data_IF_494057806921
#
_entry.id   IF_494057806921
#
_cell.length_a   1.000
_cell.length_b   1.000
_cell.length_c   1.000
_cell.angle_alpha   90.00
_cell.angle_beta   90.00
_cell.angle_gamma   90.00
#
_symmetry.space_group_name_H-M   'P 1'
#
loop_
_entity.id
_entity.type
_entity.pdbx_description
1 polymer ?
#
# COMPACT_ATOMS: atom_id res chain seq x y z
N UNK A 1 -8.34 27.78 88.03
CA UNK A 1 -7.40 27.19 86.84
C UNK A 1 -8.39 26.63 85.72
N UNK A 2 -8.89 27.13 84.39
CA UNK A 2 -9.68 27.06 83.64
C UNK A 2 -9.18 26.34 82.24
N UNK A 3 -9.41 25.12 82.54
CA UNK A 3 -8.50 24.60 81.35
C UNK A 3 -9.52 24.62 79.87
N UNK A 4 -9.06 25.04 78.63
CA UNK A 4 -9.62 25.50 77.43
C UNK A 4 -9.09 24.33 76.56
N UNK A 5 -10.21 23.64 76.41
CA UNK A 5 -10.77 22.22 75.32
C UNK A 5 -10.51 22.96 73.69
N UNK A 6 -9.38 22.96 73.15
CA UNK A 6 -9.26 23.10 71.47
C UNK A 6 -9.78 21.76 70.94
N UNK A 7 -11.01 22.15 70.07
CA UNK A 7 -11.37 20.75 69.20
C UNK A 7 -10.89 21.26 67.37
N UNK A 8 -10.14 20.36 67.59
CA UNK A 8 -10.07 19.80 65.93
C UNK A 8 -10.50 19.76 65.07
N UNK A 9 -11.31 19.89 64.49
CA UNK A 9 -12.20 19.83 63.17
C UNK A 9 -11.14 19.10 61.99
N UNK A 10 -11.07 17.82 61.65
CA UNK A 10 -10.87 17.51 60.45
C UNK A 10 -11.62 17.46 59.30
N UNK A 11 -10.47 17.83 58.37
CA UNK A 11 -11.31 18.63 57.59
C UNK A 11 -11.39 17.21 56.00
N UNK A 12 -12.04 16.18 56.03
CA UNK A 12 -12.03 14.93 55.32
C UNK A 12 -11.90 15.82 53.65
N UNK A 13 -11.21 15.68 52.70
CA UNK A 13 -11.44 16.32 51.33
C UNK A 13 -11.71 14.71 50.60
N UNK A 14 -13.00 14.68 50.35
CA UNK A 14 -13.28 13.98 48.54
C UNK A 14 -12.32 14.56 48.03
N UNK A 15 -11.56 13.56 47.55
CA UNK A 15 -11.19 13.48 46.28
C UNK A 15 -11.93 12.57 45.13
N UNK A 16 -12.82 13.48 44.50
CA UNK A 16 -13.39 13.15 43.39
C UNK A 16 -12.69 12.93 42.34
N UNK A 17 -12.17 11.52 41.97
CA UNK A 17 -11.79 11.10 40.47
C UNK A 17 -12.52 11.29 39.55
N UNK A 18 -12.73 12.30 38.75
CA UNK A 18 -13.03 12.44 37.74
C UNK A 18 -12.74 11.60 36.09
N UNK A 19 -13.12 10.34 36.67
CA UNK A 19 -12.58 9.34 35.54
C UNK A 19 -13.46 10.41 34.26
N UNK A 20 -12.66 10.97 33.28
CA UNK A 20 -13.01 11.13 32.24
C UNK A 20 -14.28 10.86 31.06
N UNK A 21 -15.23 10.53 31.35
CA UNK A 21 -16.16 10.07 30.52
C UNK A 21 -16.29 10.20 29.07
N UNK A 22 -15.82 9.43 27.83
CA UNK A 22 -15.65 9.91 26.95
C UNK A 22 -17.27 10.72 26.48
N UNK A 23 -16.56 11.80 25.76
CA UNK A 23 -17.44 13.05 25.54
C UNK A 23 -18.20 12.28 24.68
N UNK A 24 -19.73 13.02 25.02
CA UNK A 24 -20.66 12.76 23.53
C UNK A 24 -20.31 13.23 22.34
N UNK A 25 -19.88 13.78 22.30
CA UNK A 25 -18.94 14.47 20.70
C UNK A 25 -18.26 13.12 20.43
N UNK A 26 -17.69 12.73 20.94
CA UNK A 26 -16.27 11.56 20.14
C UNK A 26 -17.58 10.05 20.10
N UNK A 27 -18.66 10.12 20.74
CA UNK A 27 -19.56 8.62 20.23
C UNK A 27 -20.17 9.19 19.05
N UNK A 28 -20.77 10.44 18.81
CA UNK A 28 -21.83 11.23 17.48
C UNK A 28 -20.48 10.74 16.50
N UNK A 29 -19.26 11.12 16.76
CA UNK A 29 -18.16 11.21 15.54
C UNK A 29 -17.96 9.74 15.27
N UNK A 30 -17.57 9.00 16.09
CA UNK A 30 -17.78 6.97 15.91
C UNK A 30 -18.82 7.17 14.91
N UNK A 31 -20.01 7.24 15.38
CA UNK A 31 -20.90 6.97 14.38
C UNK A 31 -21.39 7.60 13.45
N UNK A 32 -21.31 8.59 13.31
CA UNK A 32 -20.74 9.05 11.82
C UNK A 32 -19.76 8.47 10.82
N UNK A 33 -18.88 8.52 11.32
CA UNK A 33 -17.82 8.12 10.95
C UNK A 33 -18.03 6.25 10.68
N UNK A 34 -18.76 5.34 11.24
CA UNK A 34 -19.49 3.93 10.50
C UNK A 34 -20.26 4.15 9.53
N UNK A 35 -21.25 5.10 9.79
CA UNK A 35 -21.76 5.45 8.67
C UNK A 35 -21.65 5.64 7.26
N UNK A 36 -20.43 6.51 7.54
CA UNK A 36 -19.72 6.83 6.14
C UNK A 36 -19.03 6.00 5.88
N UNK A 37 -18.51 5.01 6.68
CA UNK A 37 -17.76 3.92 6.43
C UNK A 37 -18.22 2.80 5.82
N UNK A 38 -19.77 2.59 5.97
CA UNK A 38 -20.90 1.68 5.40
C UNK A 38 -21.11 2.19 4.12
N UNK A 39 -21.23 3.28 3.62
CA UNK A 39 -21.75 4.04 2.33
C UNK A 39 -20.37 4.07 1.13
N UNK A 40 -19.04 4.21 2.13
CA UNK A 40 -18.52 4.56 0.52
C UNK A 40 -17.73 3.21 0.13
N UNK A 41 -17.08 2.79 -0.72
CA UNK A 41 -16.40 1.51 -1.32
C UNK A 41 -14.96 1.77 -0.58
N UNK A 42 -14.56 1.08 0.29
CA UNK A 42 -12.87 1.09 0.63
C UNK A 42 -12.50 0.34 0.27
N UNK A 43 -11.31 0.66 -0.75
CA UNK A 43 -10.68 0.19 -1.68
C UNK A 43 -9.42 0.14 -1.44
N UNK A 44 -8.31 -0.49 -1.45
CA UNK A 44 -7.15 -0.71 -1.27
C UNK A 44 -6.12 -1.09 -2.58
N UNK A 45 -4.95 0.31 -2.96
CA UNK A 45 -4.44 -0.06 -4.11
C UNK A 45 -3.45 -0.78 -4.35
N UNK A 46 -3.00 -1.58 -3.25
CA UNK A 46 -1.61 -2.66 -3.21
C UNK A 46 -1.61 -3.53 -2.02
N UNK A 47 -1.60 -4.90 -2.63
CA UNK A 47 -1.66 -5.95 -1.39
C UNK A 47 -0.83 -7.15 -1.81
N UNK A 48 0.21 -7.11 -1.52
CA UNK A 48 1.01 -8.02 -2.04
C UNK A 48 0.54 -9.52 -1.68
N UNK A 49 0.69 -10.87 -2.63
CA UNK A 49 0.12 -12.18 -1.99
C UNK A 49 1.72 -12.51 -2.29
N UNK A 50 1.47 -13.83 -1.59
CA UNK A 50 2.12 -14.77 -1.94
C UNK A 50 1.51 -16.35 -2.03
N UNK A 51 1.62 -16.70 -3.32
CA UNK A 51 0.98 -18.12 -4.16
C UNK A 51 0.98 -19.07 -2.86
N UNK A 52 1.53 -19.30 -1.90
CA UNK A 52 1.91 -20.07 -0.96
C UNK A 52 0.20 -19.80 0.38
N UNK A 53 -0.24 -19.01 0.18
CA UNK A 53 -1.72 -18.72 0.80
C UNK A 53 -2.74 -19.04 -0.37
N UNK A 54 -2.14 -18.93 -1.28
CA UNK A 54 -3.73 -19.91 -2.06
C UNK A 54 -3.36 -21.14 -2.36
N UNK A 55 -3.57 -21.87 -1.32
CA UNK A 55 -3.74 -23.83 -1.23
C UNK A 55 -5.39 -24.29 -0.65
N UNK A 56 -5.69 -25.14 -1.12
CA UNK A 56 -6.88 -25.70 -0.35
C UNK A 56 -7.03 -25.87 1.27
N UNK A 57 -5.48 -25.72 1.80
CA UNK A 57 -5.13 -26.36 3.11
C UNK A 57 -5.04 -24.80 3.61
N UNK A 58 -4.76 -24.24 3.09
CA UNK A 58 -3.92 -22.46 3.94
C UNK A 58 -4.30 -21.58 2.47
N UNK A 59 -5.54 -20.86 3.26
CA UNK A 59 -5.59 -19.61 1.91
C UNK A 59 -6.57 -18.68 2.93
N UNK A 60 -6.64 -17.35 1.86
CA UNK A 60 -7.37 -15.98 2.02
C UNK A 60 -9.02 -16.35 2.72
N UNK A 61 -9.64 -17.63 2.26
CA UNK A 61 -10.62 -17.63 3.81
C UNK A 61 -10.69 -17.60 5.06
N UNK A 62 -9.73 -17.98 5.70
CA UNK A 62 -9.12 -18.24 7.02
C UNK A 62 -8.69 -17.16 7.35
N UNK A 63 -8.59 -16.51 8.19
CA UNK A 63 -8.12 -15.74 9.44
C UNK A 63 -6.54 -16.04 9.33
N UNK A 64 -5.78 -15.54 8.23
CA UNK A 64 -4.14 -16.18 8.39
C UNK A 64 -3.41 -15.03 9.27
N UNK A 65 -2.28 -14.88 9.58
CA UNK A 65 -1.08 -13.81 9.97
C UNK A 65 -1.00 -12.96 8.93
N UNK A 66 -1.74 -13.05 7.39
CA UNK A 66 -1.02 -12.36 6.15
C UNK A 66 -1.95 -10.49 6.74
N UNK A 67 -1.66 -9.69 6.19
CA UNK A 67 -2.57 -8.38 6.43
C UNK A 67 -3.91 -8.33 5.78
N UNK A 68 -3.96 -8.95 4.86
CA UNK A 68 -5.39 -9.22 4.10
C UNK A 68 -5.69 -10.41 3.81
N UNK A 69 -6.73 -10.82 4.21
CA UNK A 69 -7.79 -11.93 4.08
C UNK A 69 -9.17 -11.62 4.33
N UNK A 70 -9.87 -12.22 3.66
CA UNK A 70 -11.16 -12.48 3.93
C UNK A 70 -12.09 -11.60 5.55
N UNK A 71 -11.45 -12.46 5.97
CA UNK A 71 -12.18 -11.89 7.71
C UNK A 71 -12.09 -10.99 8.06
N UNK A 72 -10.52 -10.39 8.09
CA UNK A 72 -10.09 -9.14 8.00
C UNK A 72 -10.24 -8.14 7.64
N UNK A 73 -10.64 -8.09 6.02
CA UNK A 73 -11.17 -7.58 4.93
C UNK A 73 -12.96 -7.21 5.51
N UNK A 74 -13.38 -8.25 6.57
CA UNK A 74 -14.78 -8.07 6.53
C UNK A 74 -15.08 -7.61 7.70
N UNK A 75 -13.97 -7.42 8.65
CA UNK A 75 -14.06 -7.36 10.09
C UNK A 75 -13.70 -5.49 9.89
N UNK A 76 -12.72 -5.17 9.23
CA UNK A 76 -12.06 -3.28 8.94
C UNK A 76 -13.38 -2.78 7.98
N UNK A 77 -14.51 -3.48 6.88
CA UNK A 77 -15.08 -2.80 6.13
C UNK A 77 -14.04 -2.71 4.69
N UNK A 78 -13.13 -3.39 4.21
CA UNK A 78 -12.14 -2.99 3.21
C UNK A 78 -13.22 -3.85 2.17
N UNK A 79 -13.60 -3.05 1.03
CA UNK A 79 -14.43 -3.47 0.10
C UNK A 79 -13.73 -4.13 -1.18
N UNK A 80 -12.86 -3.52 -1.22
CA UNK A 80 -11.94 -3.73 -2.92
C UNK A 80 -10.64 -4.12 -1.96
N UNK A 81 -9.73 -4.59 -3.43
CA UNK A 81 -8.35 -4.69 -2.84
C UNK A 81 -7.49 -5.14 -4.25
N UNK A 82 -6.29 -4.82 -4.69
CA UNK A 82 -5.71 -4.92 -5.69
C UNK A 82 -4.70 -5.71 -5.07
N UNK A 83 -5.25 -7.23 -5.46
CA UNK A 83 -4.07 -8.61 -5.13
C UNK A 83 -2.77 -8.11 -6.54
N UNK A 84 -1.53 -8.25 -5.63
CA UNK A 84 -0.40 -7.36 -6.37
C UNK A 84 0.15 -9.13 -7.47
N UNK A 85 0.34 -8.83 -8.61
CA UNK A 85 1.37 -9.64 -9.51
C UNK A 85 2.88 -8.96 -8.84
N UNK A 86 3.32 -9.18 -8.09
CA UNK A 86 4.81 -8.60 -7.95
C UNK A 86 5.45 -9.90 -7.91
N UNK A 87 6.77 -9.47 -8.88
CA UNK A 87 8.40 -9.79 -9.00
C UNK A 87 9.21 -9.34 -8.53
N UNK A 88 10.49 -10.13 -8.07
CA UNK A 88 11.29 -9.48 -7.60
C UNK A 88 12.66 -9.72 -8.84
N UNK A 89 12.99 -7.95 -8.79
CA UNK A 89 13.95 -7.68 -9.53
C UNK A 89 15.63 -8.22 -9.47
N UNK A 90 15.71 -8.77 -10.53
CA UNK A 90 17.59 -9.07 -10.66
C UNK A 90 18.52 -8.15 -11.37
N UNK A 91 19.55 -8.35 -10.99
CA UNK A 91 20.47 -7.86 -12.58
C UNK A 91 20.59 -8.60 -13.69
N UNK A 92 20.34 -10.06 -13.56
CA UNK A 92 19.71 -10.36 -15.09
C UNK A 92 19.41 -10.31 -16.01
N UNK A 93 19.48 -9.09 -16.74
CA UNK A 93 18.70 -8.57 -18.07
C UNK A 93 18.92 -10.18 -19.37
N UNK A 94 18.48 -11.03 -18.59
CA UNK A 94 19.00 -12.10 -19.90
C UNK A 94 17.39 -12.80 -20.10
N UNK A 95 17.37 -13.61 -21.58
CA UNK A 95 15.89 -14.34 -21.50
C UNK A 95 15.53 -15.20 -20.62
N UNK A 96 16.22 -16.09 -19.99
CA UNK A 96 16.27 -16.89 -18.71
C UNK A 96 15.87 -16.17 -16.89
N UNK A 97 16.02 -15.22 -17.12
CA UNK A 97 15.76 -13.94 -15.98
C UNK A 97 14.60 -13.61 -16.09
N UNK A 98 13.95 -12.79 -17.45
CA UNK A 98 12.68 -12.47 -18.27
C UNK A 98 11.71 -14.21 -17.77
N UNK A 99 12.27 -15.01 -18.39
CA UNK A 99 11.30 -16.13 -18.08
C UNK A 99 10.63 -16.14 -16.91
N UNK A 100 11.80 -16.48 -16.03
CA UNK A 100 11.62 -16.68 -14.49
C UNK A 100 10.31 -15.80 -14.10
N UNK A 101 10.29 -14.61 -14.14
CA UNK A 101 9.83 -13.73 -13.95
C UNK A 101 8.34 -13.43 -14.29
N UNK A 102 8.55 -13.69 -16.04
CA UNK A 102 7.05 -14.03 -16.63
C UNK A 102 6.38 -15.22 -15.31
N UNK A 103 7.03 -16.32 -15.08
CA UNK A 103 6.66 -17.93 -14.69
C UNK A 103 5.95 -17.09 -13.47
N UNK A 104 6.66 -16.78 -12.30
CA UNK A 104 6.61 -16.23 -11.21
C UNK A 104 5.33 -14.91 -11.23
N UNK A 105 4.70 -14.24 -12.14
CA UNK A 105 3.94 -13.25 -12.09
C UNK A 105 2.77 -14.22 -13.01
N UNK A 106 2.93 -15.08 -13.66
CA UNK A 106 1.36 -16.42 -14.20
C UNK A 106 1.16 -17.53 -12.97
N UNK A 107 1.90 -17.40 -11.86
CA UNK A 107 1.87 -18.22 -10.44
C UNK A 107 1.05 -17.06 -9.91
N UNK A 108 0.65 -16.13 -9.46
CA UNK A 108 -0.06 -15.35 -8.97
C UNK A 108 -1.33 -14.81 -9.72
N UNK A 109 -0.95 -14.42 -10.55
CA UNK A 109 -2.25 -14.52 -11.60
C UNK A 109 -3.22 -15.74 -11.56
N UNK A 110 -2.70 -16.77 -11.59
CA UNK A 110 -3.53 -18.09 -11.07
C UNK A 110 -4.03 -18.19 -9.92
N UNK A 111 -3.40 -17.78 -8.97
CA UNK A 111 -3.24 -17.73 -7.56
C UNK A 111 -5.02 -16.88 -7.59
N UNK A 112 -4.99 -15.21 -7.64
CA UNK A 112 -6.05 -14.87 -7.37
C UNK A 112 -7.27 -15.31 -8.22
N UNK A 113 -7.30 -15.78 -9.91
CA UNK A 113 -8.14 -16.57 -10.47
C UNK A 113 -8.74 -17.93 -9.63
N UNK A 114 -8.06 -18.29 -8.93
CA UNK A 114 -8.46 -19.48 -8.16
C UNK A 114 -8.90 -19.12 -6.92
N UNK A 115 -8.86 -17.98 -6.60
CA UNK A 115 -9.53 -18.05 -5.51
C UNK A 115 -10.80 -17.13 -5.35
N UNK A 116 -11.11 -16.11 -6.49
CA UNK A 116 -12.14 -15.44 -6.78
C UNK A 116 -12.87 -16.32 -7.29
N UNK A 117 -12.54 -17.53 -8.34
CA UNK A 117 -13.57 -17.75 -9.37
C UNK A 117 -13.62 -19.34 -8.78
N UNK A 118 -12.73 -20.02 -8.09
CA UNK A 118 -13.16 -21.51 -7.55
C UNK A 118 -13.03 -21.45 -6.30
N UNK A 119 -12.43 -21.19 -4.88
CA UNK A 119 -12.61 -21.15 -3.95
C UNK A 119 -13.33 -20.12 -3.20
N UNK A 120 -13.80 -19.13 -3.56
CA UNK A 120 -14.63 -18.37 -2.44
C UNK A 120 -15.43 -17.65 -3.26
N UNK A 121 -16.28 -17.67 -4.59
CA UNK A 121 -16.95 -17.22 -5.58
C UNK A 121 -18.09 -16.59 -5.01
N UNK A 122 -18.55 -16.90 -3.93
CA UNK A 122 -20.00 -16.45 -2.91
C UNK A 122 -19.17 -14.90 -1.94
N UNK A 123 -18.27 -14.51 -1.78
CA UNK A 123 -17.55 -13.88 -0.87
C UNK A 123 -16.75 -12.74 -1.50
N UNK A 124 -16.14 -13.37 -2.93
CA UNK A 124 -15.40 -12.09 -3.44
C UNK A 124 -15.33 -12.51 -5.15
N UNK A 125 -15.33 -11.64 -5.72
CA UNK A 125 -15.39 -11.48 -7.49
C UNK A 125 -14.22 -10.52 -7.87
N UNK A 126 -13.27 -11.25 -8.85
CA UNK A 126 -12.65 -10.35 -9.81
C UNK A 126 -13.22 -9.27 -10.60
N UNK A 127 -13.14 -8.03 -10.38
CA UNK A 127 -13.55 -6.80 -11.52
C UNK A 127 -12.63 -6.35 -12.15
N UNK A 128 -12.72 -6.06 -13.95
CA UNK A 128 -12.48 -6.05 -14.83
C UNK A 128 -12.49 -4.27 -15.31
N UNK A 129 -13.85 -3.51 -14.84
CA UNK A 129 -14.00 -2.55 -14.70
C UNK A 129 -14.48 -1.50 -13.69
N UNK A 130 -14.71 -0.13 -13.92
CA UNK A 130 -15.06 0.41 -12.67
C UNK A 130 -16.21 0.13 -12.28
N UNK A 131 -17.47 0.08 -12.79
CA UNK A 131 -18.88 -0.82 -13.33
C UNK A 131 -19.21 -1.92 -12.43
N UNK A 132 -17.52 -2.84 -12.57
CA UNK A 132 -17.57 -4.01 -11.46
C UNK A 132 -17.55 -3.93 -10.43
N UNK A 133 -16.44 -2.97 -10.03
CA UNK A 133 -16.03 -2.54 -8.79
C UNK A 133 -17.27 -2.15 -7.76
N UNK A 134 -18.10 -1.41 -8.71
CA UNK A 134 -19.22 -0.77 -7.55
C UNK A 134 -20.30 -1.84 -8.13
N UNK A 135 -20.91 -2.96 -8.74
CA UNK A 135 -21.28 -4.05 -8.97
C UNK A 135 -21.26 -5.05 -7.94
N UNK A 136 -20.56 -5.43 -7.95
CA UNK A 136 -19.42 -6.69 -7.05
C UNK A 136 -19.88 -6.03 -5.30
N UNK A 137 -19.50 -4.37 -5.17
CA UNK A 137 -19.46 -4.07 -4.00
C UNK A 137 -21.07 -4.06 -3.41
N UNK A 138 -21.70 -3.56 -3.95
CA UNK A 138 -23.48 -3.21 -3.93
C UNK A 138 -24.29 -4.84 -3.92
N UNK A 139 -22.81 -5.72 -3.85
CA UNK A 139 -24.10 -7.16 -3.56
C UNK A 139 -23.77 -7.67 -2.78
N UNK A 140 -22.39 -7.08 -1.67
CA UNK A 140 -21.78 -7.36 -0.26
C UNK A 140 -20.92 -8.06 -0.47
N UNK A 141 -20.45 -8.66 -1.79
CA UNK A 141 -19.00 -9.38 -2.12
C UNK A 141 -17.89 -8.41 -1.55
N UNK A 142 -16.73 -8.68 -1.31
CA UNK A 142 -15.33 -8.65 -1.85
C UNK A 142 -14.79 -8.04 -3.14
N UNK A 143 -14.31 -7.34 -3.33
CA UNK A 143 -14.02 -6.92 -4.95
C UNK A 143 -12.30 -7.13 -5.12
N UNK A 144 -12.33 -8.66 -5.87
CA UNK A 144 -10.82 -8.37 -6.27
C UNK A 144 -10.13 -7.44 -7.34
N UNK A 145 -9.22 -6.80 -7.16
CA UNK A 145 -8.63 -6.23 -8.91
C UNK A 145 -6.88 -6.89 -8.63
N UNK A 146 -6.58 -6.98 -10.14
CA UNK A 146 -5.11 -7.03 -10.45
C UNK A 146 -4.14 -5.98 -10.62
N UNK A 147 -2.94 -5.82 -9.91
CA UNK A 147 -2.02 -5.50 -10.35
C UNK A 147 -1.01 -5.71 -10.68
N UNK A 148 0.16 -5.24 -11.87
CA UNK A 148 1.31 -6.00 -11.73
C UNK A 148 2.31 -5.18 -11.44
N UNK A 149 2.97 -5.86 -10.27
CA UNK A 149 4.42 -4.77 -9.73
C UNK A 149 5.59 -5.14 -10.47
N UNK A 150 6.38 -4.40 -11.26
CA UNK A 150 7.40 -4.36 -11.75
C UNK A 150 7.75 -5.14 -13.33
N UNK A 151 7.62 -4.57 -14.58
CA UNK A 151 7.72 -4.68 -15.50
C UNK A 151 9.12 -5.11 -16.21
N UNK A 152 9.83 -5.99 -14.93
CA UNK A 152 10.37 -7.03 -15.54
C UNK A 152 9.89 -7.94 -16.47
N UNK A 153 8.87 -8.89 -15.45
CA UNK A 153 8.10 -9.67 -15.80
C UNK A 153 7.34 -9.68 -17.53
N UNK A 154 7.29 -8.40 -17.67
CA UNK A 154 7.16 -8.68 -19.55
C UNK A 154 8.73 -9.29 -20.57
N UNK A 155 9.47 -9.23 -19.50
CA UNK A 155 10.98 -9.01 -20.83
C UNK A 155 10.90 -8.08 -21.43
N UNK A 156 11.29 -8.46 -22.76
CA UNK A 156 11.49 -7.57 -24.22
C UNK A 156 10.30 -8.11 -25.20
N UNK A 157 9.38 -8.80 -25.14
CA UNK A 157 8.36 -8.81 -25.58
C UNK A 157 6.90 -8.51 -24.85
N UNK A 158 6.66 -6.90 -25.65
CA UNK A 158 5.42 -6.47 -25.26
C UNK A 158 4.04 -6.64 -25.06
N UNK A 159 4.24 -7.88 -25.98
CA UNK A 159 2.63 -8.45 -26.47
C UNK A 159 2.25 -9.12 -25.04
N UNK A 160 2.96 -9.09 -24.26
CA UNK A 160 2.52 -9.62 -22.39
C UNK A 160 1.83 -8.44 -22.18
N UNK A 161 2.08 -7.27 -22.19
CA UNK A 161 0.80 -6.85 -21.99
C UNK A 161 -0.50 -6.78 -22.07
N UNK A 162 -1.00 -7.03 -23.53
CA UNK A 162 -2.02 -7.71 -23.82
C UNK A 162 -2.57 -8.60 -23.08
N UNK A 163 -1.83 -9.73 -23.13
CA UNK A 163 -2.30 -10.88 -21.46
C UNK A 163 -1.93 -10.67 -20.53
N UNK A 164 -1.22 -9.71 -20.05
CA UNK A 164 -1.97 -9.51 -18.74
C UNK A 164 -3.01 -8.57 -18.47
N UNK A 165 -3.39 -7.62 -19.35
CA UNK A 165 -4.72 -7.07 -19.61
C UNK A 165 -5.80 -8.31 -19.30
N UNK A 166 -5.72 -9.42 -20.14
CA UNK A 166 -6.86 -10.32 -20.37
C UNK A 166 -6.78 -11.20 -19.16
N UNK A 167 -5.94 -11.49 -18.71
CA UNK A 167 -5.89 -11.83 -16.90
C UNK A 167 -6.20 -10.81 -15.88
N UNK A 168 -6.94 -9.60 -16.29
CA UNK A 168 -7.39 -9.16 -15.41
C UNK A 168 -6.13 -7.84 -15.30
N UNK A 169 -4.82 -8.01 -15.32
CA UNK A 169 -4.61 -6.64 -14.84
C UNK A 169 -4.64 -5.14 -15.80
N UNK A 170 -5.41 -4.32 -14.24
CA UNK A 170 -5.66 -2.76 -14.71
C UNK A 170 -4.78 -1.73 -14.11
N UNK A 171 -3.27 -2.22 -13.30
CA UNK A 171 -2.56 -1.28 -13.40
C UNK A 171 -0.77 -1.95 -13.81
N UNK A 172 0.01 -1.50 -14.19
CA UNK A 172 1.49 -2.07 -13.99
C UNK A 172 2.67 -0.96 -13.80
N UNK A 173 3.09 -1.18 -13.18
CA UNK A 173 4.36 -0.48 -12.49
C UNK A 173 6.00 -0.38 -13.53
N UNK A 174 6.48 0.21 -13.96
CA UNK A 174 7.76 0.10 -14.98
C UNK A 174 8.57 -0.68 -14.50
N UNK A 175 9.12 -0.23 -12.99
CA UNK A 175 10.50 -1.21 -12.60
C UNK A 175 9.43 -1.33 -10.72
N UNK A 176 10.61 -1.75 -10.29
CA UNK A 176 10.53 -2.13 -8.61
C UNK A 176 11.94 -1.40 -7.98
N UNK A 177 12.38 -2.37 -7.26
CA UNK A 177 13.46 -1.47 -6.47
C UNK A 177 14.85 -2.72 -7.46
N UNK A 178 15.87 -1.66 -8.14
CA UNK A 178 16.53 -2.25 -9.07
C UNK A 178 15.90 -1.46 -10.55
N UNK A 179 16.69 -1.36 -11.09
CA UNK A 179 16.32 -0.47 -12.78
C UNK A 179 15.88 -1.91 -13.43
N UNK A 180 14.94 -1.89 -14.24
CA UNK A 180 14.16 -2.53 -15.72
C UNK A 180 14.82 -2.24 -16.74
N UNK A 181 14.03 -3.69 -17.64
CA UNK A 181 14.98 -2.90 -18.91
C UNK A 181 13.64 -1.88 -19.61
N UNK A 182 12.76 -1.52 -19.02
CA UNK A 182 11.64 -0.39 -18.78
C UNK A 182 12.01 0.73 -18.76
N UNK A 183 12.38 1.01 -17.64
CA UNK A 183 12.76 1.87 -16.62
C UNK A 183 13.96 1.78 -15.37
N UNK A 184 14.56 3.13 -15.08
CA UNK A 184 14.91 3.22 -14.07
C UNK A 184 14.36 3.35 -12.63
N UNK A 185 14.84 2.94 -11.80
CA UNK A 185 14.17 2.70 -10.42
C UNK A 185 14.57 3.64 -9.30
N UNK A 186 13.99 4.54 -7.92
CA UNK A 186 14.12 5.54 -7.14
C UNK A 186 15.54 5.14 -6.27
N UNK A 187 15.95 3.47 -6.60
CA UNK A 187 17.04 3.53 -6.08
C UNK A 187 18.38 3.35 -6.45
N UNK A 188 18.53 4.36 -7.85
CA UNK A 188 19.24 4.78 -8.41
C UNK A 188 19.76 6.12 -7.51
N UNK A 189 18.49 6.94 -6.90
CA UNK A 189 18.78 8.11 -6.28
C UNK A 189 20.20 8.13 -4.95
N UNK A 190 20.32 6.92 -4.47
CA UNK A 190 21.27 7.16 -3.55
C UNK A 190 22.27 6.68 -3.50
N UNK A 191 23.15 6.45 -4.94
CA UNK A 191 24.16 6.38 -5.54
C UNK A 191 24.73 7.15 -6.55
N UNK A 192 23.48 8.04 -6.96
CA UNK A 192 23.53 8.51 -8.45
C UNK A 192 23.55 7.47 -9.97
N UNK A 193 23.56 6.84 -9.56
CA UNK A 193 23.07 5.28 -10.33
C UNK A 193 22.17 5.13 -11.56
N UNK A 194 22.35 5.17 -13.04
CA UNK A 194 21.12 5.41 -13.89
C UNK A 194 21.81 5.10 -15.04
N UNK A 195 20.73 3.52 -15.54
CA UNK A 195 20.40 2.87 -16.30
C UNK A 195 20.34 3.81 -17.66
N UNK A 196 19.22 4.71 -17.66
CA UNK A 196 18.88 4.74 -18.97
C UNK A 196 18.17 6.37 -18.65
N UNK A 197 18.67 6.92 -17.82
CA UNK A 197 18.55 9.01 -17.23
C UNK A 197 16.66 8.82 -17.73
N UNK A 198 16.04 7.85 -17.12
CA UNK A 198 14.73 7.70 -17.19
C UNK A 198 14.27 6.47 -17.60
N UNK A 199 13.14 7.07 -18.45
CA UNK A 199 12.59 5.64 -19.49
C UNK A 199 13.83 5.02 -20.77
N UNK A 200 14.11 3.35 -21.02
CA UNK A 200 14.61 3.07 -21.73
C UNK A 200 13.85 3.02 -23.11
N UNK A 201 14.41 3.05 -24.72
CA UNK A 201 13.43 2.65 -25.47
C UNK A 201 12.35 2.04 -25.65
N UNK A 202 12.76 0.84 -25.26
CA UNK A 202 11.37 -0.06 -24.80
C UNK A 202 10.42 0.16 -23.80
N UNK A 203 10.97 1.10 -22.84
CA UNK A 203 10.21 2.03 -21.61
C UNK A 203 8.97 2.54 -22.59
N UNK A 204 9.68 3.61 -23.57
CA UNK A 204 9.04 4.48 -24.25
C UNK A 204 7.78 3.77 -24.91
N UNK A 205 7.84 2.62 -25.81
CA UNK A 205 7.00 1.76 -26.32
C UNK A 205 6.32 1.19 -25.28
N UNK A 206 6.44 1.03 -24.39
CA UNK A 206 5.33 -0.05 -23.10
C UNK A 206 4.97 1.18 -22.42
N UNK A 207 4.90 2.47 -22.66
CA UNK A 207 4.04 3.70 -22.30
C UNK A 207 2.87 3.11 -23.22
N UNK A 208 3.23 3.41 -24.35
CA UNK A 208 2.13 3.67 -25.81
C UNK A 208 1.30 2.27 -25.88
N UNK A 209 2.05 1.18 -25.40
CA UNK A 209 1.41 -0.06 -25.48
C UNK A 209 0.34 -0.29 -24.19
N UNK A 210 0.51 0.33 -22.79
CA UNK A 210 -0.06 0.16 -22.12
C UNK A 210 -1.49 1.31 -22.13
N UNK A 211 -1.40 2.40 -22.89
CA UNK A 211 -2.08 3.08 -23.27
C UNK A 211 -3.35 2.57 -23.87
N UNK A 212 -2.59 1.92 -25.16
CA UNK A 212 -3.71 0.75 -26.20
C UNK A 212 -4.24 0.38 -25.46
N UNK A 213 -3.54 -0.92 -24.44
CA UNK A 213 -4.28 -1.95 -24.19
C UNK A 213 -5.50 -1.23 -23.19
N UNK A 214 -5.04 -0.41 -22.01
CA UNK A 214 -6.03 0.34 -21.68
C UNK A 214 -5.78 -0.40 -19.82
N UNK A 215 -4.01 -0.21 -19.58
CA UNK A 215 -3.82 -0.69 -18.29
C UNK A 215 -2.91 0.61 -17.40
N UNK A 216 -3.74 0.67 -16.94
CA UNK A 216 -3.05 2.24 -15.96
C UNK A 216 -1.42 1.87 -15.89
N UNK A 217 -0.87 3.33 -15.94
CA UNK A 217 0.93 3.29 -15.81
C UNK A 217 0.88 3.55 -14.29
N UNK A 218 1.66 2.58 -13.40
CA UNK A 218 2.26 2.88 -12.43
C UNK A 218 3.29 3.40 -12.32
N UNK A 219 4.18 4.68 -11.18
CA UNK A 219 4.88 4.79 -11.33
C UNK A 219 5.55 5.44 -10.12
N UNK A 220 4.73 4.53 -9.01
CA UNK A 220 5.64 4.08 -7.53
C UNK A 220 6.85 4.10 -7.18
N UNK A 221 7.52 2.89 -8.29
CA UNK A 221 9.22 2.76 -8.01
C UNK A 221 9.86 3.46 -9.21
N UNK A 222 9.69 3.74 -10.42
CA UNK A 222 10.06 4.62 -10.84
C UNK A 222 11.10 5.82 -10.73
N UNK A 223 11.87 6.21 -11.24
CA UNK A 223 12.58 7.13 -11.04
C UNK A 223 12.10 8.18 -10.88
N UNK A 224 12.43 9.57 -10.47
CA UNK A 224 11.61 10.86 -10.73
C UNK A 224 11.93 11.28 -12.54
N UNK A 225 13.03 11.35 -12.74
CA UNK A 225 13.14 11.16 -14.31
C UNK A 225 12.14 10.31 -15.04
N UNK A 226 11.97 9.08 -14.77
CA UNK A 226 10.80 7.94 -15.34
C UNK A 226 9.60 8.49 -15.33
N UNK A 227 9.11 8.70 -13.79
CA UNK A 227 7.87 9.17 -13.87
C UNK A 227 7.74 10.67 -14.83
N UNK A 228 8.57 11.68 -14.99
CA UNK A 228 8.07 13.04 -15.64
C UNK A 228 8.78 12.63 -17.42
N UNK A 229 9.57 11.58 -17.47
CA UNK A 229 9.25 11.29 -19.07
C UNK A 229 7.79 10.60 -19.03
N UNK A 230 6.95 9.65 -18.57
CA UNK A 230 6.27 9.00 -18.87
C UNK A 230 4.67 10.08 -18.62
N UNK A 231 4.87 11.08 -17.55
CA UNK A 231 4.01 11.97 -17.72
C UNK A 231 3.98 12.76 -19.35
N UNK A 232 4.95 12.94 -19.66
CA UNK A 232 5.00 13.62 -21.06
C UNK A 232 4.83 12.92 -22.19
N UNK A 233 4.60 11.34 -22.28
CA UNK A 233 4.41 10.67 -23.06
C UNK A 233 3.19 9.78 -23.20
N UNK A 234 2.25 9.84 -21.75
CA UNK A 234 1.02 8.94 -21.29
C UNK A 234 0.25 9.68 -21.61
N UNK A 235 -1.01 9.09 -23.32
CA UNK A 235 -1.95 10.06 -22.97
C UNK A 235 -3.24 9.55 -22.57
N UNK A 236 -2.94 8.97 -21.64
CA UNK A 236 -3.87 8.61 -20.49
C UNK A 236 -3.66 8.84 -18.93
N UNK A 237 -4.50 9.65 -17.78
CA UNK A 237 -3.89 9.73 -16.88
C UNK A 237 -2.85 8.68 -16.12
N UNK A 238 -2.19 8.70 -15.38
CA UNK A 238 -1.13 7.45 -14.41
C UNK A 238 -1.32 7.49 -12.88
N UNK A 239 -0.97 6.67 -12.45
CA UNK A 239 -0.87 6.51 -11.12
C UNK A 239 0.19 6.08 -10.30
N UNK A 240 -0.07 6.66 -9.10
CA UNK A 240 1.52 6.65 -8.21
C UNK A 240 0.76 5.53 -7.62
N UNK A 241 0.92 4.20 -7.52
CA UNK A 241 -0.65 2.82 -6.75
C UNK A 241 0.10 3.33 -5.36
N UNK A 242 1.18 3.68 -4.86
CA UNK A 242 1.24 3.78 -3.38
C UNK A 242 2.87 4.13 -3.37
N UNK A 243 2.43 5.47 -2.96
CA UNK A 243 3.57 6.43 -2.88
C UNK A 243 3.53 7.75 -1.50
N UNK A 244 4.28 8.02 -0.80
CA UNK A 244 3.68 9.13 0.52
C UNK A 244 4.56 10.26 -0.49
N UNK A 245 4.31 11.73 0.70
CA UNK A 245 4.65 13.16 0.43
C UNK A 245 6.12 13.21 0.59
N UNK A 246 7.64 13.47 -0.85
CA UNK A 246 8.75 13.87 -0.10
C UNK A 246 8.38 14.55 1.06
N UNK A 247 7.81 15.96 0.79
CA UNK A 247 7.94 16.98 1.76
C UNK A 247 7.47 16.68 3.28
N UNK A 248 7.19 15.77 4.01
CA UNK A 248 6.91 15.69 4.59
C UNK A 248 8.27 14.43 5.31
N UNK A 249 8.10 13.45 4.14
CA UNK A 249 9.84 12.50 5.13
C UNK A 249 10.20 12.20 3.84
N UNK A 250 11.70 12.39 3.89
CA UNK A 250 12.30 12.92 2.99
C UNK A 250 13.11 11.35 2.39
N UNK A 251 12.31 10.62 1.22
CA UNK A 251 12.78 9.27 0.81
C UNK A 251 12.34 9.12 0.12
N UNK A 252 13.50 8.88 -0.87
CA UNK A 252 13.64 8.23 -2.61
C UNK A 252 12.24 7.55 -3.18
N UNK A 253 11.14 7.44 -2.39
CA UNK A 253 9.81 6.33 -3.07
C UNK A 253 8.61 7.17 -2.88
N UNK A 254 8.90 8.68 -2.44
CA UNK A 254 7.95 9.15 -2.19
C UNK A 254 7.62 10.39 -3.15
N UNK A 255 6.73 11.22 -3.26
CA UNK A 255 6.94 11.92 -4.73
C UNK A 255 7.11 13.62 -3.73
N UNK A 256 7.94 14.35 -4.65
CA UNK A 256 8.01 15.30 -4.47
C UNK A 256 6.68 16.29 -5.04
N UNK A 257 6.99 17.84 -4.78
CA UNK A 257 6.11 18.77 -4.91
C UNK A 257 5.58 18.83 -6.66
N UNK A 258 6.69 18.73 -7.00
CA UNK A 258 6.84 18.84 -8.87
C UNK A 258 6.24 17.08 -9.37
N UNK A 259 6.87 16.71 -8.57
CA UNK A 259 6.35 14.85 -9.03
C UNK A 259 4.33 15.41 -9.22
N UNK A 260 4.07 15.35 -7.79
CA UNK A 260 2.50 15.53 -7.33
C UNK A 260 1.70 16.33 -8.58
N UNK A 261 2.43 17.75 -8.75
CA UNK A 261 1.59 18.55 -9.59
C UNK A 261 1.81 18.11 -11.05
N UNK A 262 2.78 17.43 -11.59
CA UNK A 262 2.78 16.84 -12.90
C UNK A 262 1.89 15.61 -13.03
N UNK A 263 1.58 14.80 -11.99
CA UNK A 263 0.31 14.04 -11.90
C UNK A 263 -0.67 14.67 -11.77
N UNK A 264 -1.11 15.63 -11.45
CA UNK A 264 -2.24 16.11 -11.01
C UNK A 264 -2.68 17.05 -12.86
N UNK A 265 -1.49 17.79 -13.69
CA UNK A 265 -1.80 18.27 -14.97
C UNK A 265 -2.17 16.85 -16.05
N UNK A 266 -1.71 15.82 -15.76
CA UNK A 266 -1.66 14.85 -16.13
C UNK A 266 -3.56 13.68 -16.15
N UNK A 267 -3.95 14.39 -15.16
CA UNK A 267 -5.25 14.10 -14.77
C UNK A 267 -4.98 12.53 -13.51
N UNK A 268 -4.00 12.02 -13.04
CA UNK A 268 -4.00 10.92 -12.23
C UNK A 268 -3.84 11.53 -11.28
N UNK A 269 -3.54 10.33 -10.59
CA UNK A 269 -4.36 9.80 -8.77
C UNK A 269 -2.94 9.33 -8.04
N UNK A 270 -2.40 10.13 -6.78
CA UNK A 270 -1.41 9.58 -6.22
C UNK A 270 -1.64 8.99 -4.70
N UNK A 271 -1.84 7.46 -4.94
CA UNK A 271 -2.56 6.60 -3.47
C UNK A 271 -1.41 6.96 -2.67
N UNK A 272 -1.72 7.57 -1.50
CA UNK A 272 -0.70 7.96 -0.65
C UNK A 272 -0.46 6.60 0.35
N UNK A 273 0.25 6.26 0.29
CA UNK A 273 0.70 4.73 1.02
C UNK A 273 1.33 4.83 2.80
N UNK A 274 0.33 3.94 3.53
CA UNK A 274 0.76 3.66 4.83
C UNK A 274 1.83 2.98 5.10
N UNK A 275 3.15 3.32 4.73
CA UNK A 275 4.36 2.72 4.85
C UNK A 275 5.55 3.48 5.78
N UNK A 276 5.63 2.68 7.53
CA UNK A 276 6.13 3.32 8.72
C UNK A 276 7.11 4.22 8.15
N UNK A 277 7.94 3.83 7.27
CA UNK A 277 9.33 4.56 6.85
C UNK A 277 8.90 5.70 5.66
N UNK A 278 8.06 5.56 4.95
CA UNK A 278 7.80 6.43 4.31
C UNK A 278 6.89 7.73 4.40
N UNK A 279 5.96 7.36 5.55
CA UNK A 279 5.44 8.52 6.20
C UNK A 279 6.30 9.13 7.39
N UNK A 280 7.01 8.29 8.44
CA UNK A 280 7.67 8.91 8.89
C UNK A 280 9.47 8.52 9.38
N UNK A 281 10.17 9.30 9.12
CA UNK A 281 11.59 9.18 9.44
C UNK A 281 11.44 8.92 10.96
N UNK A 282 11.83 7.34 11.28
CA UNK A 282 11.85 7.11 12.74
C UNK A 282 13.42 7.96 13.38
N UNK A 283 13.32 7.74 14.74
CA UNK A 283 14.59 8.69 15.82
C UNK A 283 15.40 7.09 15.48
N UNK A 284 16.63 7.45 15.37
CA UNK A 284 17.87 6.34 15.31
C UNK A 284 17.65 5.80 16.54
N UNK A 285 17.60 4.11 16.62
CA UNK A 285 17.22 3.40 17.65
C UNK A 285 18.51 3.23 18.84
N UNK A 286 18.42 2.94 20.23
CA UNK A 286 19.04 3.46 20.86
C UNK A 286 20.35 2.15 20.71
N UNK A 287 21.50 2.97 20.80
CA UNK A 287 22.74 1.84 21.18
C UNK A 287 23.01 0.69 22.03
N UNK A 288 21.99 0.67 22.82
CA UNK A 288 21.73 -0.88 23.53
C UNK A 288 20.78 -1.54 22.57
N UNK A 289 19.76 -1.20 22.10
CA UNK A 289 18.96 -1.77 21.09
C UNK A 289 20.10 -2.42 19.81
N UNK A 290 20.73 -1.72 19.25
CA UNK A 290 21.48 -1.78 17.82
C UNK A 290 22.64 -3.44 18.37
N UNK A 291 23.06 -2.87 19.86
CA UNK A 291 24.53 -4.20 19.83
C UNK A 291 23.05 -4.75 20.56
N UNK A 292 22.42 -5.34 21.17
CA UNK A 292 21.68 -6.07 21.35
C UNK A 292 21.21 -7.21 20.24
N UNK A 293 20.58 -6.23 19.00
CA UNK A 293 19.61 -6.56 17.84
C UNK A 293 21.05 -7.64 16.75
N UNK A 294 21.95 -6.56 16.64
CA UNK A 294 23.76 -7.50 16.29
C UNK A 294 23.92 -8.51 16.97
N UNK A 295 23.91 -9.13 18.04
CA UNK A 295 23.98 -9.93 18.91
C UNK A 295 23.40 -10.94 18.75
N UNK A 296 22.04 -10.60 18.77
CA UNK A 296 20.67 -11.95 18.57
C UNK A 296 20.71 -12.10 16.60
N UNK A 297 20.86 -11.67 16.28
CA UNK A 297 21.02 -11.91 14.70
C UNK A 297 22.47 -12.78 14.27
N UNK A 298 23.20 -12.74 14.92
CA UNK A 298 24.64 -13.30 15.01
C UNK A 298 24.41 -14.40 15.70
N UNK A 299 23.97 -14.51 16.96
CA UNK A 299 23.28 -16.23 17.16
C UNK A 299 22.75 -16.82 16.43
N UNK A 300 22.03 -16.31 15.71
CA UNK A 300 20.88 -16.87 14.64
C UNK A 300 21.34 -17.09 12.88
N UNK A 301 22.59 -16.94 12.95
CA UNK A 301 23.63 -16.68 11.54
C UNK A 301 22.97 -15.77 10.89
N UNK A 302 22.07 -14.99 11.10
CA UNK A 302 22.20 -13.95 9.97
C UNK A 302 22.52 -12.78 9.73
N UNK A 303 22.41 -11.92 9.16
CA UNK A 303 23.36 -10.75 8.64
C UNK A 303 23.23 -9.87 9.61
N UNK A 304 24.46 -8.89 10.14
CA UNK A 304 24.20 -8.15 10.61
C UNK A 304 23.63 -6.50 10.82
N UNK A 305 23.59 -6.32 9.02
CA UNK A 305 23.38 -5.81 8.59
C UNK A 305 22.53 -5.80 7.54
N UNK A 306 21.84 -4.68 6.42
CA UNK A 306 20.56 -5.17 6.08
C UNK A 306 19.52 -5.59 6.49
N UNK A 307 18.55 -5.85 5.76
CA UNK A 307 17.34 -6.34 5.76
C UNK A 307 17.16 -7.60 6.46
N UNK A 308 18.02 -8.78 6.03
CA UNK A 308 18.40 -10.25 6.48
C UNK A 308 17.12 -11.31 6.09
N UNK A 309 16.39 -10.44 4.86
CA UNK A 309 14.76 -10.96 4.52
C UNK A 309 15.06 -12.42 4.27
N UNK A 310 16.19 -12.56 3.44
CA UNK A 310 16.15 -14.34 2.78
C UNK A 310 16.79 -15.40 3.41
N UNK A 311 17.48 -14.42 4.29
CA UNK A 311 18.19 -15.29 5.62
C UNK A 311 17.43 -16.13 6.46
N UNK A 312 16.36 -14.92 6.99
CA UNK A 312 15.20 -15.11 8.18
C UNK A 312 14.41 -16.16 7.24
N UNK A 313 13.93 -16.13 5.69
CA UNK A 313 13.19 -16.97 5.25
C UNK A 313 13.69 -18.79 5.14
N UNK A 314 15.26 -18.90 4.93
CA UNK A 314 15.86 -19.69 4.95
C UNK A 314 15.68 -20.52 6.69
N UNK A 315 15.77 -19.71 7.66
CA UNK A 315 15.68 -20.38 8.30
C UNK A 315 14.30 -21.57 8.92
N UNK A 316 15.11 -22.52 10.32
CA UNK A 316 14.04 -23.73 9.96
C UNK A 316 12.65 -22.91 10.81
N UNK A 317 11.91 -23.38 10.17
CA UNK A 317 10.64 -22.98 11.05
C UNK A 317 10.28 -23.27 13.05
N UNK A 318 10.85 -24.33 13.48
CA UNK A 318 11.17 -23.84 15.08
C UNK A 318 12.55 -22.74 15.32
N UNK A 319 13.29 -22.54 14.41
CA UNK A 319 14.49 -21.80 14.69
C UNK A 319 13.44 -20.04 14.36
N UNK A 320 13.20 -20.37 14.00
CA UNK A 320 12.07 -18.34 13.20
C UNK A 320 11.47 -18.19 14.30
N UNK A 321 10.69 -19.28 15.09
CA UNK A 321 9.72 -18.98 16.19
C UNK A 321 10.64 -18.78 17.51
N UNK A 322 11.67 -18.98 17.45
CA UNK A 322 12.85 -18.97 18.69
C UNK A 322 12.97 -17.56 18.35
N UNK A 323 13.27 -16.83 17.00
CA UNK A 323 13.78 -15.78 17.36
C UNK A 323 12.89 -14.48 17.17
N UNK A 324 11.66 -14.98 16.47
CA UNK A 324 10.56 -13.84 16.95
C UNK A 324 10.10 -13.93 18.71
N UNK A 325 10.49 -15.10 19.42
CA UNK A 325 10.43 -14.95 20.62
C UNK A 325 11.33 -14.24 21.32
N UNK A 326 12.71 -14.30 21.13
CA UNK A 326 13.45 -13.24 21.63
C UNK A 326 13.59 -12.36 21.36
N UNK A 327 13.41 -12.01 19.89
CA UNK A 327 12.85 -10.56 19.30
C UNK A 327 11.85 -9.94 20.43
N UNK A 328 10.40 -10.53 20.68
CA UNK A 328 9.95 -9.86 21.28
C UNK A 328 10.54 -9.66 22.84
N UNK A 329 11.48 -10.07 23.70
CA UNK A 329 11.98 -9.85 24.49
C UNK A 329 13.11 -8.63 24.90
N UNK A 330 13.60 -8.61 23.23
CA UNK A 330 14.52 -7.69 22.70
C UNK A 330 13.62 -6.06 23.21
N UNK A 331 12.65 -6.65 22.57
CA UNK A 331 11.90 -5.22 22.13
C UNK A 331 11.08 -4.78 23.44
N UNK A 332 10.76 -5.57 24.27
CA UNK A 332 10.52 -5.26 25.62
C UNK A 332 11.65 -4.79 26.24
N UNK A 333 12.86 -5.06 26.26
CA UNK A 333 13.98 -4.75 27.25
C UNK A 333 14.60 -3.11 26.38
N UNK A 334 14.65 -3.26 25.07
CA UNK A 334 14.88 -2.32 24.24
C UNK A 334 13.93 -1.94 23.42
N UNK A 335 12.82 -0.72 23.79
CA UNK A 335 11.95 -0.30 22.61
C UNK A 335 12.10 -0.16 21.28
N UNK A 336 12.11 -0.53 20.21
CA UNK A 336 11.34 0.07 18.53
C UNK A 336 11.66 1.51 18.81
N UNK A 337 12.36 2.32 17.70
CA UNK A 337 11.78 3.66 17.79
C UNK A 337 10.01 3.35 17.63
N UNK A 338 9.18 4.50 17.66
CA UNK A 338 8.10 4.80 17.72
C UNK A 338 7.98 4.82 16.28
N UNK A 339 6.74 3.77 15.69
CA UNK A 339 6.42 3.39 14.02
C UNK A 339 5.30 5.03 13.97
N UNK A 340 5.04 5.43 12.76
CA UNK A 340 4.13 6.24 11.97
C UNK A 340 2.59 6.01 12.88
N UNK A 341 1.81 6.91 12.83
CA UNK A 341 0.10 6.01 13.33
C UNK A 341 -0.27 6.82 12.01
N UNK A 342 -1.85 6.04 12.31
CA UNK A 342 -2.99 6.59 11.50
C UNK A 342 -2.91 8.37 11.34
N UNK A 343 -2.65 8.85 12.15
CA UNK A 343 -2.56 10.17 12.04
C UNK A 343 -1.28 10.92 11.59
N UNK A 344 -0.26 10.45 11.46
CA UNK A 344 0.81 10.82 10.77
C UNK A 344 0.60 10.23 9.06
N UNK A 345 0.17 9.40 8.52
CA UNK A 345 -0.24 9.00 7.58
C UNK A 345 -1.26 10.03 6.55
N UNK A 346 -2.71 10.29 7.56
CA UNK A 346 -3.53 11.67 7.33
C UNK A 346 -2.85 12.60 7.29
N UNK A 347 -1.63 13.24 8.04
CA UNK A 347 -0.92 14.10 7.25
C UNK A 347 -0.43 14.18 6.15
N UNK A 348 0.03 12.93 5.16
CA UNK A 348 0.49 13.13 3.57
C UNK A 348 -0.83 13.07 3.05
N UNK A 349 -1.77 12.68 3.54
CA UNK A 349 -3.20 13.05 2.60
C UNK A 349 -3.42 14.51 2.50
N UNK A 350 -3.88 15.10 3.48
CA UNK A 350 -3.82 16.41 3.72
C UNK A 350 -3.07 17.19 3.01
N UNK A 351 -1.68 17.18 3.18
CA UNK A 351 -0.65 17.98 2.31
C UNK A 351 -0.78 17.38 0.61
N UNK A 352 -1.08 16.76 0.45
CA UNK A 352 -1.63 16.25 -0.98
C UNK A 352 -2.57 16.87 -1.69
N UNK A 353 -3.80 16.43 -0.82
CA UNK A 353 -4.94 17.27 -1.24
C UNK A 353 -4.95 18.92 -0.85
N UNK A 354 -3.97 19.67 -0.34
CA UNK A 354 -3.75 20.84 -0.40
C UNK A 354 -3.18 21.36 -1.64
N UNK A 355 -2.13 20.21 -2.37
CA UNK A 355 -1.51 20.93 -3.19
C UNK A 355 -1.66 20.35 -4.85
N UNK A 356 -2.61 19.53 -4.71
CA UNK A 356 -2.85 18.98 -6.16
C UNK A 356 -4.73 18.76 -5.97
N UNK A 357 -4.90 19.23 -4.95
CA UNK A 357 -6.52 19.09 -4.91
C UNK A 357 -7.55 17.32 -5.06
N UNK A 358 -8.33 17.76 -4.62
CA UNK A 358 -8.49 16.09 -3.93
C UNK A 358 -9.34 15.25 -4.60
N UNK A 359 -9.19 15.90 -5.57
CA UNK A 359 -9.90 15.01 -7.04
C UNK A 359 -8.48 13.97 -7.90
N UNK A 360 -7.27 14.31 -7.19
CA UNK A 360 -5.82 13.22 -7.52
C UNK A 360 -5.07 12.58 -6.23
N UNK A 361 -5.67 12.48 -5.01
CA UNK A 361 -5.08 11.72 -4.15
C UNK A 361 -6.09 10.56 -3.25
N UNK A 362 -5.77 9.35 -3.05
CA UNK A 362 -6.27 8.67 -2.92
C UNK A 362 -5.47 7.82 -1.64
N UNK A 363 -5.65 6.17 -1.41
CA UNK A 363 -5.35 5.75 0.32
C UNK A 363 -4.86 4.21 -0.73
N UNK A 364 -3.66 4.09 0.08
CA UNK A 364 -2.78 2.89 -0.23
C UNK A 364 -2.35 2.50 1.47
N UNK A 365 -2.21 0.79 1.09
CA UNK A 365 -1.46 0.41 2.92
C UNK A 365 -0.48 -0.45 2.10
N UNK A 366 -0.32 -1.06 1.14
CA UNK A 366 1.25 -1.75 0.58
C UNK A 366 1.07 -2.72 1.81
N UNK A 367 -0.08 -3.36 2.11
CA UNK A 367 -0.04 -4.89 2.95
C UNK A 367 0.61 -5.35 2.71
N UNK A 368 1.23 -6.79 3.22
CA UNK A 368 2.43 -7.91 3.01
C UNK A 368 3.03 -7.76 1.96
N UNK A 369 3.59 -6.66 1.33
CA UNK A 369 4.82 -5.66 1.23
C UNK A 369 5.57 -4.92 2.04
N UNK A 370 5.46 -4.57 3.07
CA UNK A 370 5.99 -4.27 4.31
C UNK A 370 5.53 -2.79 4.54
N UNK A 371 3.83 -2.44 4.32
CA UNK A 371 2.81 -1.23 4.71
C UNK A 371 2.57 -1.90 5.89
N UNK A 372 1.47 -0.76 6.41
CA UNK A 372 1.12 -0.44 7.58
C UNK A 372 1.91 0.18 8.94
N UNK A 373 0.90 1.49 9.96
CA UNK A 373 1.29 2.17 10.31
C UNK A 373 0.41 1.98 11.55
N UNK A 374 0.57 2.58 12.95
CA UNK A 374 -0.60 1.96 14.00
C UNK A 374 -1.68 2.72 13.87
N UNK A 375 -2.53 1.29 13.99
CA UNK A 375 -3.63 1.72 14.21
C UNK A 375 -4.50 1.52 12.80
N UNK A 376 -3.48 1.22 11.99
CA UNK A 376 -3.80 0.41 10.53
C UNK A 376 -2.84 -0.32 10.30
N UNK A 377 -2.86 -1.57 10.91
CA UNK A 377 -1.65 -2.24 10.74
C UNK A 377 -2.04 -4.08 9.58
N UNK A 378 -3.44 -3.80 8.99
CA UNK A 378 -3.91 -4.76 8.84
C UNK A 378 -5.48 -4.52 8.19
N UNK A 379 -6.06 -5.03 7.22
CA UNK A 379 -7.36 -4.37 6.69
C UNK A 379 -8.70 -4.74 7.87
N UNK A 380 -8.23 -5.51 9.00
CA UNK A 380 -9.44 -5.33 10.00
C UNK A 380 -9.15 -4.12 10.87
N UNK A 381 -8.26 -3.41 10.56
CA UNK A 381 -8.15 -1.73 11.37
C UNK A 381 -8.61 -0.78 10.32
N UNK A 382 -9.40 -1.13 9.09
CA UNK A 382 -9.28 -0.38 7.68
C UNK A 382 -10.41 1.23 8.09
N UNK A 383 -11.26 0.63 8.88
CA UNK A 383 -12.15 1.86 9.61
C UNK A 383 -11.52 3.11 10.52
N UNK A 384 -9.99 2.50 11.09
CA UNK A 384 -9.73 3.82 11.78
C UNK A 384 -9.23 4.87 10.72
N UNK A 385 -8.62 4.81 9.37
CA UNK A 385 -8.37 5.50 8.39
C UNK A 385 -9.59 6.78 8.12
N UNK A 386 -11.17 5.80 8.13
CA UNK A 386 -12.13 7.05 7.66
C UNK A 386 -12.19 7.55 9.07
N UNK A 387 -12.09 6.65 10.21
CA UNK A 387 -12.70 7.53 11.66
C UNK A 387 -11.57 8.92 11.44
N UNK A 388 -10.45 8.82 11.11
CA UNK A 388 -9.53 10.00 11.16
C UNK A 388 -9.69 11.19 10.16
N UNK A 389 -10.23 10.58 8.80
CA UNK A 389 -10.63 11.52 7.97
C UNK A 389 -11.59 12.40 8.55
N UNK A 390 -12.59 11.59 8.91
CA UNK A 390 -14.09 12.81 10.02
C UNK A 390 -13.61 13.21 10.66
N UNK A 391 -12.32 13.31 11.60
CA UNK A 391 -11.77 13.87 12.67
C UNK A 391 -11.33 15.19 12.00
N UNK A 392 -11.30 15.42 11.13
CA UNK A 392 -9.86 16.26 9.98
C UNK A 392 -10.99 16.99 9.82
N UNK A 393 -12.52 16.44 9.50
CA UNK A 393 -13.34 16.98 9.14
C UNK A 393 -14.38 16.94 7.55
N UNK A 394 -13.52 16.02 6.61
CA UNK A 394 -13.80 15.59 5.55
C UNK A 394 -15.07 14.91 5.28
N UNK A 395 -15.90 15.94 3.98
CA UNK A 395 -16.75 15.05 3.61
C UNK A 395 -16.96 13.64 3.31
N UNK A 396 -18.37 13.10 3.46
CA UNK A 396 -18.45 11.81 2.61
C UNK A 396 -18.01 11.82 1.50
N UNK A 397 -18.58 12.40 0.88
CA UNK A 397 -17.81 12.98 -1.06
C UNK A 397 -16.59 13.04 -1.07
N UNK A 398 -15.74 13.74 -0.25
CA UNK A 398 -14.36 13.47 -0.61
C UNK A 398 -13.89 12.32 -0.03
N UNK A 399 -14.78 11.43 1.33
CA UNK A 399 -14.14 9.79 1.74
C UNK A 399 -13.86 9.13 0.76
N UNK A 400 -15.62 9.20 0.17
CA UNK A 400 -15.71 8.11 -1.20
C UNK A 400 -14.82 8.88 -2.16
N UNK A 401 -14.26 9.72 -2.58
CA UNK A 401 -13.05 10.07 -3.46
C UNK A 401 -11.71 9.38 -3.63
N UNK A 402 -11.77 9.79 -1.86
CA UNK A 402 -10.61 9.15 -1.49
C UNK A 402 -10.29 7.85 -1.47
N UNK A 403 -10.70 7.04 -0.93
CA UNK A 403 -11.24 5.50 -1.01
C UNK A 403 -11.01 5.03 -2.35
N UNK A 404 -11.84 5.46 -3.27
CA UNK A 404 -11.92 4.90 -4.70
C UNK A 404 -12.52 5.51 -5.28
N UNK A 405 -12.83 6.70 -5.67
CA UNK A 405 -13.82 7.36 -6.35
C UNK A 405 -12.59 7.71 -7.38
N UNK A 406 -11.65 8.16 -7.06
CA UNK A 406 -10.43 8.96 -7.84
C UNK A 406 -10.11 8.04 -8.62
N UNK A 407 -9.31 6.74 -8.34
CA UNK A 407 -9.06 5.85 -8.71
C UNK A 407 -9.99 5.28 -9.94
N UNK A 408 -10.95 5.06 -9.80
CA UNK A 408 -12.42 4.32 -10.70
C UNK A 408 -12.21 5.34 -11.53
N UNK A 409 -12.37 6.94 -11.34
CA UNK A 409 -12.22 7.71 -12.37
C UNK A 409 -10.90 7.54 -13.81
N UNK A 410 -10.03 7.14 -13.22
CA UNK A 410 -8.40 7.42 -13.46
C UNK A 410 -8.59 6.01 -14.54
N UNK A 411 -8.84 4.90 -13.75
CA UNK A 411 -9.37 3.59 -14.47
C UNK A 411 -10.31 3.89 -15.92
N UNK A 412 -11.84 4.47 -15.89
CA UNK A 412 -11.93 4.58 -17.00
C UNK A 412 -11.65 5.57 -17.73
N UNK A 413 -11.23 6.64 -17.21
CA UNK A 413 -10.23 7.69 -18.17
C UNK A 413 -9.68 7.13 -19.33
N UNK A 414 -8.47 5.34 -18.13
CA UNK A 414 -7.71 5.37 -18.96
C UNK A 414 -8.13 4.05 -19.77
N UNK A 415 -9.38 3.61 -19.58
CA UNK A 415 -10.49 2.58 -20.71
C UNK A 415 -10.93 3.43 -22.26
N UNK A 416 -11.15 4.69 -21.48
CA UNK A 416 -11.84 5.55 -23.01
C UNK A 416 -10.34 5.91 -24.10
N UNK A 417 -9.77 6.18 -23.33
CA UNK A 417 -8.16 6.62 -24.01
C UNK A 417 -7.61 5.05 -25.33
N UNK A 418 -7.62 4.25 -24.72
CA UNK A 418 -7.40 2.86 -25.15
C UNK A 418 -8.48 2.25 -26.28
N UNK A 419 -10.22 2.68 -25.89
CA UNK A 419 -10.82 2.60 -26.81
C UNK A 419 -10.59 3.64 -28.17
N UNK A 420 -10.08 4.59 -27.78
CA UNK A 420 -9.66 5.68 -28.99
C UNK A 420 -8.74 5.31 -30.01
N UNK A 421 -7.73 4.79 -29.15
CA UNK A 421 -6.19 4.29 -29.83
C UNK A 421 -6.67 3.11 -30.58
N UNK A 422 -7.82 2.41 -30.03
CA UNK A 422 -7.47 0.96 -31.17
C UNK A 422 -8.44 1.41 -32.28
N UNK A 423 -9.43 2.58 -32.22
CA UNK A 423 -10.24 2.72 -33.55
C UNK A 423 -10.11 3.68 -34.37
N UNK A 424 -8.80 4.19 -34.05
CA UNK A 424 -8.31 4.86 -35.16
C UNK A 424 -6.92 4.35 -35.89
N UNK A 425 -6.90 3.10 -35.43
CA UNK A 425 -5.68 2.09 -35.97
C UNK A 425 -6.44 1.07 -36.96
N UNK A 426 -7.61 0.86 -36.87
CA UNK A 426 -8.22 0.16 -38.06
C UNK A 426 -8.72 1.42 -39.38
#
# INVERSE_FOLDING_TARGET
MRFHRVMFAGLVGLLSSTACAPRADDDALIARAHAIHDRVIALDTHDDINPSNFTPERNYTQRLDTRVNLPKMEEGGLDAAFFVVYVGQRDDFTPEGYQRAYESAMEKFHAVHWFADTLAPDRIELAYTSADVRRIAASGRKVALIGVENGYSLGEDLSHIQEFYDLGARYLSLSHNGHSQLSDSNTGEENDDWRWHGLSPLGKQAVAELNRVGIMIDVSHPSKESMMQTVALSQAPIIASHSAVRALCDHSRNLDDEQLLALQRNGGVAQIVAFNSYVKTPPPPSPERVRAMAALREEFGLPTQGDGRGAMRALAPERRSEFQERMAELDHQFPPPPRATVQDFVDHIDYAVKLIGIDHVGISSDFDGGGGVDGWNDASETFNVTLELVRRGYTEEQIAKLWSGNLLRVMDEVQAVAHRLQSTSD
#
